data_IF_571670292543
#
_entry.id   IF_571670292543
#
_cell.length_a   1.000
_cell.length_b   1.000
_cell.length_c   1.000
_cell.angle_alpha   90.00
_cell.angle_beta   90.00
_cell.angle_gamma   90.00
#
_symmetry.space_group_name_H-M   'P 1'
#
loop_
_entity.id
_entity.type
_entity.pdbx_description
1 polymer ?
#
# COMPACT_ATOMS: atom_id res chain seq x y z
N UNK A 1 -3.29 2.24 15.37
CA UNK A 1 -4.22 1.63 14.82
C UNK A 1 -4.09 0.29 13.86
N UNK A 2 -2.78 0.33 13.24
CA UNK A 2 -2.63 -0.65 12.31
C UNK A 2 -0.75 -1.28 12.50
N UNK A 3 -0.43 -0.73 14.15
CA UNK A 3 0.73 -1.59 14.48
C UNK A 3 1.01 -2.96 14.39
N UNK A 4 1.71 -3.16 13.76
CA UNK A 4 1.78 -5.08 13.69
C UNK A 4 0.43 -5.53 12.74
N UNK A 5 -0.14 -5.12 12.09
CA UNK A 5 -0.85 -5.28 11.16
C UNK A 5 -0.45 -6.21 9.88
N UNK A 6 -0.39 -7.19 9.07
CA UNK A 6 0.08 -7.60 8.00
C UNK A 6 -0.78 -6.95 7.14
N UNK A 7 -0.79 -6.26 5.54
CA UNK A 7 -1.73 -5.75 5.01
C UNK A 7 -0.71 -5.81 3.52
N UNK A 8 -2.18 -5.52 2.43
CA UNK A 8 -1.71 -5.77 1.34
C UNK A 8 -2.12 -4.76 0.83
N UNK A 9 -1.36 -3.94 -0.22
CA UNK A 9 -1.25 -2.45 -1.06
C UNK A 9 -2.04 -2.71 -2.79
N UNK A 10 -2.72 -2.26 -2.96
CA UNK A 10 -3.00 -2.28 -4.53
C UNK A 10 -2.94 -0.73 -4.84
N UNK A 11 -2.31 -0.04 -5.63
CA UNK A 11 -2.33 1.50 -6.28
C UNK A 11 -2.70 0.73 -7.31
N UNK A 12 -3.33 2.43 -7.92
CA UNK A 12 -3.32 2.65 -9.59
C UNK A 12 -2.40 3.25 -10.18
N UNK A 13 -2.20 2.97 -11.41
CA UNK A 13 -1.16 3.22 -12.22
C UNK A 13 -1.77 4.78 -12.56
N UNK A 14 -2.48 5.26 -12.62
CA UNK A 14 -2.88 6.80 -13.19
C UNK A 14 -3.33 7.54 -11.93
N UNK A 15 -3.89 7.31 -10.64
CA UNK A 15 -4.35 7.72 -9.81
C UNK A 15 -2.97 7.40 -8.65
N UNK A 16 -3.25 6.50 -7.39
CA UNK A 16 -2.25 7.17 -6.07
C UNK A 16 -1.82 5.48 -6.07
N UNK A 17 -0.21 5.77 -6.67
CA UNK A 17 0.74 4.31 -7.20
C UNK A 17 0.77 3.86 -5.37
N UNK A 18 0.74 1.90 -5.74
CA UNK A 18 0.80 1.36 -4.46
C UNK A 18 1.96 1.71 -3.64
N UNK A 19 3.17 2.15 -4.24
CA UNK A 19 4.67 2.52 -3.43
C UNK A 19 3.95 3.81 -2.88
N UNK A 20 3.03 4.90 -2.68
CA UNK A 20 3.01 6.04 -1.65
C UNK A 20 1.89 5.34 -0.73
N UNK A 21 0.95 4.52 -1.05
CA UNK A 21 0.13 3.64 0.12
C UNK A 21 1.09 3.19 1.27
N UNK A 22 1.65 2.09 0.44
CA UNK A 22 3.13 1.45 1.55
C UNK A 22 3.20 2.24 2.53
N UNK A 23 3.95 3.64 1.79
CA UNK A 23 5.24 4.14 2.50
C UNK A 23 4.05 4.83 3.81
N UNK A 24 2.49 5.44 3.75
CA UNK A 24 2.17 6.03 4.47
C UNK A 24 1.62 4.93 5.74
N UNK A 25 1.26 3.47 5.58
CA UNK A 25 0.83 2.54 5.99
C UNK A 25 2.17 1.86 6.89
N UNK A 26 3.20 2.19 5.89
CA UNK A 26 4.40 1.62 6.72
C UNK A 26 4.51 2.69 8.33
N UNK A 27 4.91 4.01 7.96
CA UNK A 27 4.66 5.20 8.94
C UNK A 27 3.59 5.30 10.14
N UNK A 28 2.12 4.41 9.71
CA UNK A 28 1.32 3.99 10.92
C UNK A 28 1.61 2.56 11.46
N UNK A 29 2.97 2.40 11.28
CA UNK A 29 3.05 0.77 11.80
C UNK A 29 2.65 -0.59 10.57
N UNK A 30 2.18 -0.06 9.70
CA UNK A 30 1.58 -1.58 9.71
C UNK A 30 2.84 -2.88 8.39
N UNK A 31 2.67 -3.35 8.69
CA UNK A 31 3.56 -4.34 7.88
C UNK A 31 3.10 -4.66 6.48
N UNK A 32 3.70 -4.19 5.67
CA UNK A 32 3.16 -4.12 4.27
C UNK A 32 4.09 -5.39 3.52
N UNK A 33 2.78 -6.46 3.46
CA UNK A 33 3.28 -7.96 2.62
C UNK A 33 3.48 -7.80 0.98
N UNK A 34 2.55 -7.17 0.63
CA UNK A 34 2.37 -7.07 -0.86
C UNK A 34 2.08 -5.76 -1.48
N UNK A 35 3.03 -5.32 -2.45
CA UNK A 35 2.45 -4.04 -3.13
C UNK A 35 2.40 -4.50 -4.09
N UNK A 36 1.47 -4.07 -5.22
CA UNK A 36 1.44 -3.66 -6.53
C UNK A 36 0.44 -2.71 -6.95
N UNK A 37 0.80 -2.19 -7.88
CA UNK A 37 0.22 -1.19 -8.54
C UNK A 37 -0.54 -1.43 -10.32
N UNK A 38 -1.62 -1.26 -10.28
CA UNK A 38 -2.08 -2.03 -11.55
C UNK A 38 -2.56 -1.11 -12.27
N UNK A 39 -3.45 -1.59 -13.96
CA UNK A 39 -3.58 -0.27 -14.56
C UNK A 39 -5.43 -0.95 -14.95
N UNK A 40 -6.14 -0.25 -14.64
CA UNK A 40 -7.33 -1.18 -14.59
C UNK A 40 -8.63 -0.74 -16.20
N UNK A 41 -7.73 -0.35 -16.97
CA UNK A 41 -8.26 -0.41 -18.45
C UNK A 41 -8.59 -1.46 -18.82
#
# INVERSE_FOLDING_TARGET
>A
MFKGKKIIVFGDRDGVPGPAIAACMKAAGAEVVLTVTECFV
#
